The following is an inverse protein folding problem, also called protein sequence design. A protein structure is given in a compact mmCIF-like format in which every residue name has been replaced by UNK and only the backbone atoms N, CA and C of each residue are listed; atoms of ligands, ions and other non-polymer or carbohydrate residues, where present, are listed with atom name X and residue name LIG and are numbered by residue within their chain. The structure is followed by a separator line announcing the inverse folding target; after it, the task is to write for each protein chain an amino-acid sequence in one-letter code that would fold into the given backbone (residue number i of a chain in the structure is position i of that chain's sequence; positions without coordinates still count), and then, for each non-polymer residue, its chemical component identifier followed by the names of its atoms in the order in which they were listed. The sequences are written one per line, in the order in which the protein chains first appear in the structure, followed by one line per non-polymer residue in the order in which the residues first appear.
data_IF_556647971726
#
_entry.id   IF_556647971726
#
_cell.length_a   1.000
_cell.length_b   1.000
_cell.length_c   1.000
_cell.angle_alpha   90.00
_cell.angle_beta   90.00
_cell.angle_gamma   90.00
#
_symmetry.space_group_name_H-M   'P 1'
#
loop_
_entity.id
_entity.type
_entity.pdbx_description
1 polymer ?
#
# COMPACT_ATOMS: atom_id res chain seq x y z
N UNK A 1 -24.51 2.93 28.03
CA UNK A 1 -23.45 1.88 26.48
C UNK A 1 -22.50 3.13 26.37
N UNK A 2 -21.13 2.75 26.59
CA UNK A 2 -20.02 3.64 25.70
C UNK A 2 -19.59 3.20 24.63
N UNK A 3 -19.72 4.84 24.33
CA UNK A 3 -19.05 4.57 22.66
C UNK A 3 -18.24 4.31 22.87
N UNK A 4 -17.23 3.34 22.57
CA UNK A 4 -15.90 2.99 22.40
C UNK A 4 -15.33 4.09 20.61
N UNK A 5 -14.68 5.17 21.65
CA UNK A 5 -14.22 6.30 20.62
C UNK A 5 -12.41 5.63 20.39
N UNK A 6 -12.18 4.92 18.85
CA UNK A 6 -11.31 4.02 18.39
C UNK A 6 -10.26 5.14 18.49
N UNK A 7 -9.08 5.44 19.16
CA UNK A 7 -8.40 6.13 18.99
C UNK A 7 -7.48 6.49 17.44
N UNK A 8 -7.92 6.66 16.85
CA UNK A 8 -6.54 6.86 15.12
C UNK A 8 -5.16 7.60 15.75
N UNK A 9 -4.60 7.42 15.68
CA UNK A 9 -3.19 8.28 15.86
C UNK A 9 -3.15 9.03 14.37
N UNK A 10 -3.31 10.61 14.80
CA UNK A 10 -2.60 10.97 13.77
C UNK A 10 -1.41 11.25 13.22
N UNK A 11 -0.59 10.61 12.35
CA UNK A 11 1.15 11.20 12.30
C UNK A 11 0.51 12.84 11.73
N UNK A 12 1.11 13.64 12.35
CA UNK A 12 0.84 15.18 11.49
C UNK A 12 2.35 15.70 10.95
N UNK A 13 2.61 15.57 9.85
CA UNK A 13 3.32 16.34 9.04
C UNK A 13 3.00 17.83 8.90
N UNK A 14 4.30 18.52 9.80
CA UNK A 14 4.35 20.00 9.70
C UNK A 14 3.38 21.08 9.77
N UNK A 15 2.13 20.83 9.13
CA UNK A 15 0.75 21.79 9.10
C UNK A 15 -0.34 20.91 9.17
N UNK A 16 -0.14 19.06 9.52
CA UNK A 16 -0.94 18.51 10.58
C UNK A 16 -2.09 17.08 8.92
N UNK A 17 -1.65 17.32 8.06
CA UNK A 17 -2.45 15.96 7.37
C UNK A 17 -3.21 14.95 7.75
N UNK A 18 -4.04 14.65 7.51
CA UNK A 18 -4.21 13.76 8.36
C UNK A 18 -4.07 12.41 7.07
N UNK A 19 -3.44 11.65 7.84
CA UNK A 19 -2.85 10.52 6.98
C UNK A 19 -3.36 8.96 7.18
N UNK A 20 -4.66 8.91 8.11
CA UNK A 20 -5.40 7.91 8.11
C UNK A 20 -6.93 8.34 8.45
N UNK A 21 -7.83 7.57 7.66
CA UNK A 21 -8.87 8.35 7.47
C UNK A 21 -10.10 7.55 7.53
N UNK A 22 -9.92 6.57 7.93
CA UNK A 22 -10.60 5.09 8.35
C UNK A 22 -11.35 4.75 7.12
N UNK A 23 -12.48 4.92 6.99
CA UNK A 23 -13.71 4.45 5.86
C UNK A 23 -13.86 5.90 5.60
N UNK A 24 -13.83 7.26 5.99
CA UNK A 24 -14.45 8.35 5.78
C UNK A 24 -14.41 9.04 4.42
N UNK A 25 -13.23 7.54 3.24
CA UNK A 25 -13.49 8.35 1.94
C UNK A 25 -12.84 6.73 1.24
N UNK A 26 -13.29 6.89 0.15
CA UNK A 26 -12.82 5.82 -0.69
C UNK A 26 -11.43 5.84 -0.80
N UNK A 27 -11.20 7.06 -1.55
CA UNK A 27 -10.07 7.39 -2.29
C UNK A 27 -8.95 7.81 -1.32
N UNK A 28 -7.51 7.38 -1.50
CA UNK A 28 -6.34 8.43 -0.96
C UNK A 28 -6.28 9.78 -1.12
N UNK A 29 -6.24 10.90 -0.30
CA UNK A 29 -5.83 11.95 -0.54
C UNK A 29 -4.12 11.99 -1.60
N UNK A 30 -4.45 13.15 -1.61
CA UNK A 30 -3.37 13.76 -2.04
C UNK A 30 -1.91 13.58 -1.21
N UNK A 31 -2.33 13.68 -0.10
CA UNK A 31 -1.43 13.89 1.05
C UNK A 31 -1.00 12.70 1.37
N UNK A 32 -1.85 11.43 1.25
CA UNK A 32 -1.63 10.18 1.40
C UNK A 32 -1.37 9.65 0.52
N UNK A 33 -0.86 9.99 -0.48
CA UNK A 33 -0.29 9.12 -2.19
C UNK A 33 1.52 9.51 -1.86
N UNK A 34 1.21 10.89 -1.50
CA UNK A 34 2.29 11.45 -1.54
C UNK A 34 3.20 10.73 -0.11
N UNK A 35 2.63 10.76 1.06
CA UNK A 35 3.43 9.32 1.95
C UNK A 35 3.52 7.86 1.61
N UNK A 36 2.67 7.23 1.01
CA UNK A 36 2.60 6.13 -0.30
C UNK A 36 4.00 6.19 -1.19
N UNK A 37 3.82 7.37 -1.60
CA UNK A 37 5.27 7.48 -2.31
C UNK A 37 6.73 7.37 -2.10
N UNK A 38 6.83 8.20 -1.07
CA UNK A 38 7.62 8.42 0.15
C UNK A 38 8.24 6.94 0.73
N UNK A 39 7.50 6.00 1.01
CA UNK A 39 7.71 4.59 1.45
C UNK A 39 7.37 3.61 0.48
N UNK A 40 7.31 3.61 -0.77
CA UNK A 40 7.16 2.88 -1.95
C UNK A 40 8.51 2.95 -2.66
N UNK A 41 8.92 4.09 -2.55
CA UNK A 41 10.06 4.44 -3.28
C UNK A 41 9.67 5.16 -4.36
N UNK A 42 8.57 6.12 -4.69
CA UNK A 42 8.27 6.17 -6.18
C UNK A 42 8.20 5.70 -7.43
N UNK A 43 8.30 4.49 -7.29
CA UNK A 43 7.95 3.84 -8.10
C UNK A 43 7.18 2.28 -7.92
N UNK A 44 6.47 1.77 -9.01
CA UNK A 44 5.46 0.56 -8.82
C UNK A 44 6.41 -0.22 -7.76
N UNK A 45 5.98 -0.48 -6.70
CA UNK A 45 6.05 -1.36 -5.70
C UNK A 45 6.19 -2.97 -5.87
N UNK A 46 5.16 -3.09 -7.00
CA UNK A 46 5.52 -4.76 -7.48
C UNK A 46 6.79 -5.15 -7.40
N UNK A 47 7.02 -6.49 -7.52
CA UNK A 47 8.67 -7.17 -7.38
C UNK A 47 9.05 -6.79 -8.47
N UNK A 48 10.32 -6.29 -9.02
CA UNK A 48 10.95 -6.33 -10.34
C UNK A 48 10.77 -5.17 -10.90
N UNK A 49 9.22 -4.29 -11.01
CA UNK A 49 8.93 -2.95 -11.54
C UNK A 49 9.60 -1.74 -11.22
N UNK A 50 9.52 -0.75 -12.22
CA UNK A 50 10.29 0.20 -12.17
C UNK A 50 9.08 1.52 -13.01
N UNK A 51 7.78 1.21 -12.85
CA UNK A 51 7.05 2.14 -13.27
C UNK A 51 7.55 3.29 -12.63
N UNK A 52 7.91 4.47 -12.90
CA UNK A 52 7.57 5.73 -12.06
C UNK A 52 6.09 6.64 -11.63
N UNK A 53 5.92 7.20 -10.25
CA UNK A 53 4.95 7.75 -9.71
C UNK A 53 4.11 7.87 -10.55
N UNK A 54 4.22 8.69 -11.55
CA UNK A 54 3.20 9.53 -12.67
C UNK A 54 1.93 8.17 -13.19
N UNK A 55 2.38 7.06 -13.09
CA UNK A 55 2.20 5.87 -13.72
C UNK A 55 1.29 5.24 -12.64
N UNK A 56 1.16 5.43 -11.39
CA UNK A 56 1.13 4.54 -10.05
C UNK A 56 -0.26 5.32 -9.51
N UNK A 57 -1.70 4.17 -9.11
CA UNK A 57 -2.42 4.37 -8.80
C UNK A 57 -2.21 3.93 -6.98
N UNK A 58 -2.57 4.30 -5.89
CA UNK A 58 -3.18 3.69 -4.72
C UNK A 58 -4.25 2.32 -4.72
N UNK A 59 -3.51 1.33 -4.38
CA UNK A 59 -4.15 0.03 -3.92
C UNK A 59 -4.70 -0.24 -2.32
N UNK A 60 -5.86 -0.59 -2.42
CA UNK A 60 -5.73 -0.74 -1.14
C UNK A 60 -5.82 -2.46 -0.95
N UNK A 61 -4.78 -3.01 0.26
CA UNK A 61 -4.29 -4.44 0.20
C UNK A 61 -5.68 -4.72 0.86
N UNK A 62 -6.48 -4.71 2.00
CA UNK A 62 -7.61 -5.13 2.06
C UNK A 62 -8.35 -4.19 1.37
N UNK A 63 -9.32 -4.76 0.40
CA UNK A 63 -10.22 -3.72 -0.66
C UNK A 63 -11.32 -3.11 0.35
N UNK A 64 -11.60 -1.76 -0.27
CA UNK A 64 -12.79 -0.63 0.63
C UNK A 64 -13.79 -1.38 0.70
N UNK A 65 -14.13 -2.07 -1.02
CA UNK A 65 -15.38 -2.82 -0.09
C UNK A 65 -15.63 -3.90 0.30
N UNK A 66 -14.43 -4.62 1.12
CA UNK A 66 -14.42 -5.73 1.81
C UNK A 66 -14.14 -5.08 3.21
N UNK A 67 -13.92 -4.05 3.73
CA UNK A 67 -13.51 -3.23 5.00
C UNK A 67 -12.94 -2.90 5.35
N UNK A 68 -11.79 -2.57 4.30
CA UNK A 68 -10.48 -2.13 4.11
C UNK A 68 -10.30 -0.33 4.42
N UNK A 69 -9.59 0.58 5.28
CA UNK A 69 -9.55 1.69 5.53
C UNK A 69 -8.65 2.37 4.28
N UNK A 70 -8.96 3.62 4.13
CA UNK A 70 -7.79 4.25 3.16
C UNK A 70 -6.79 5.15 4.39
N UNK A 71 -5.87 4.44 4.50
CA UNK A 71 -4.88 4.42 5.46
C UNK A 71 -3.91 4.26 5.22
N UNK A 72 -2.57 4.47 5.39
CA UNK A 72 -1.53 4.42 5.16
C UNK A 72 -0.75 2.81 5.06
N UNK A 73 -1.00 2.13 6.07
CA UNK A 73 -1.08 0.91 6.56
C UNK A 73 -1.76 -0.02 5.32
N UNK A 74 -2.95 0.46 5.10
CA UNK A 74 -3.43 -0.72 3.98
C UNK A 74 -3.26 -0.09 2.55
N UNK A 75 -2.73 1.61 2.04
CA UNK A 75 -2.30 1.21 0.99
C UNK A 75 -1.01 0.74 0.44
N UNK A 76 -1.13 0.74 -0.88
CA UNK A 76 0.35 0.53 -1.68
C UNK A 76 -0.07 1.49 -3.39
N UNK A 77 1.19 1.98 -3.70
CA UNK A 77 1.36 2.07 -5.17
C UNK A 77 1.72 1.23 -6.22
N UNK A 78 0.92 0.93 -7.08
CA UNK A 78 1.32 0.18 -8.26
C UNK A 78 1.01 0.75 -9.36
N UNK A 79 1.39 0.42 -10.58
CA UNK A 79 1.05 0.56 -11.70
C UNK A 79 -0.09 0.19 -12.42
N UNK A 80 -0.80 0.49 -13.32
CA UNK A 80 -1.97 -0.09 -13.69
C UNK A 80 -1.97 -1.70 -14.17
N UNK A 81 -1.06 -2.28 -14.51
CA UNK A 81 -0.72 -3.33 -15.11
C UNK A 81 -0.87 -4.73 -13.64
N UNK A 82 -0.25 -3.85 -13.02
CA UNK A 82 0.17 -4.88 -11.62
C UNK A 82 -0.93 -4.67 -10.69
N UNK A 83 -1.59 -3.49 -10.84
CA UNK A 83 -2.90 -3.32 -10.17
C UNK A 83 -3.83 -4.69 -10.27
N UNK A 84 -4.00 -4.30 -11.59
CA UNK A 84 -5.10 -5.91 -12.23
C UNK A 84 -4.36 -6.94 -11.95
N UNK A 85 -2.85 -7.32 -11.71
CA UNK A 85 -2.19 -8.70 -12.05
C UNK A 85 -2.44 -9.16 -10.28
N UNK A 86 -3.02 -7.99 -9.60
CA UNK A 86 -3.03 -8.40 -8.03
C UNK A 86 -4.69 -8.89 -8.08
N UNK A 87 -5.28 -8.14 -8.36
CA UNK A 87 -6.60 -8.49 -8.23
C UNK A 87 -7.52 -9.96 -9.15
N UNK A 88 -6.19 -10.23 -10.44
CA UNK A 88 -7.10 -11.14 -11.28
C UNK A 88 -6.49 -12.43 -11.00
N UNK A 89 -4.77 -12.52 -10.68
CA UNK A 89 -3.89 -13.76 -10.82
C UNK A 89 -3.50 -14.10 -9.22
N UNK A 90 -4.30 -14.14 -8.63
CA UNK A 90 -4.02 -14.76 -7.28
C UNK A 90 -3.07 -14.66 -6.60
N UNK A 91 -2.16 -13.35 -6.37
CA UNK A 91 -1.60 -12.74 -5.84
C UNK A 91 -2.07 -12.04 -4.00
N UNK A 92 -1.39 -12.35 -3.17
CA UNK A 92 -1.68 -11.67 -1.82
C UNK A 92 -0.49 -10.72 -1.58
N UNK A 93 -1.50 -9.28 -1.62
CA UNK A 93 -0.77 -8.44 -0.62
C UNK A 93 -0.98 -7.98 0.59
N UNK A 94 0.14 -7.74 1.70
CA UNK A 94 -0.01 -7.77 2.83
C UNK A 94 0.53 -6.76 3.47
N UNK A 95 0.34 -6.02 4.67
CA UNK A 95 1.64 -5.05 4.87
C UNK A 95 2.41 -5.80 6.01
N UNK A 96 3.73 -5.82 6.20
CA UNK A 96 4.87 -6.61 6.48
C UNK A 96 4.77 -5.64 8.31
N UNK A 97 5.51 -6.32 9.14
CA UNK A 97 5.67 -5.61 10.29
C UNK A 97 7.10 -4.66 10.09
N UNK A 98 7.33 -4.51 9.34
CA UNK A 98 8.53 -3.45 9.07
C UNK A 98 7.58 -1.83 8.14
N UNK A 99 6.28 -2.22 7.91
CA UNK A 99 5.70 -0.77 8.13
C UNK A 99 5.95 -1.04 5.81
N UNK A 100 6.06 -2.20 5.11
CA UNK A 100 6.33 -2.17 3.82
C UNK A 100 5.40 -3.36 3.53
N UNK A 101 4.61 -3.08 2.03
CA UNK A 101 4.26 -4.51 1.56
C UNK A 101 5.13 -5.54 1.09
N UNK A 102 3.99 -6.47 1.41
CA UNK A 102 4.68 -7.88 0.97
C UNK A 102 4.00 -8.91 -0.12
N UNK A 103 4.76 -9.58 -0.92
CA UNK A 103 3.90 -10.10 -1.90
C UNK A 103 4.20 -11.63 -1.66
N UNK A 104 2.87 -12.38 -1.64
CA UNK A 104 2.82 -13.82 -1.87
C UNK A 104 2.22 -13.92 -3.36
N UNK A 105 2.78 -14.61 -3.69
CA UNK A 105 2.49 -15.50 -5.49
C UNK A 105 1.80 -16.54 -5.09
N UNK A 106 0.83 -16.80 -6.61
CA UNK A 106 0.18 -17.64 -6.44
C UNK A 106 0.58 -19.19 -6.77
N UNK A 107 -0.07 -20.67 -5.98
CA UNK A 107 0.50 -21.72 -5.96
C UNK A 107 1.57 -22.01 -7.21
N UNK A 108 0.63 -21.81 -8.47
CA UNK A 108 1.35 -21.85 -9.67
C UNK A 108 3.10 -20.90 -10.34
N UNK A 109 2.51 -19.74 -9.57
CA UNK A 109 3.99 -19.21 -9.81
C UNK A 109 5.26 -19.45 -8.61
N UNK A 110 5.21 -19.88 -7.55
CA UNK A 110 6.11 -20.51 -6.12
C UNK A 110 4.70 -21.56 -5.81
N UNK A 111 4.98 -22.92 -5.83
CA UNK A 111 4.02 -23.83 -4.78
C UNK A 111 4.37 -23.82 -2.94
N UNK A 112 5.22 -23.27 -2.94
CA UNK A 112 5.73 -22.73 -1.40
C UNK A 112 5.12 -21.25 -0.96
N UNK A 113 4.26 -20.36 -1.81
CA UNK A 113 3.96 -19.43 -2.04
C UNK A 113 5.20 -18.79 -1.01
N UNK A 114 6.21 -18.54 -1.06
CA UNK A 114 7.33 -17.79 -0.59
C UNK A 114 7.00 -16.08 -0.67
N UNK A 115 7.18 -15.66 0.71
CA UNK A 115 7.15 -14.20 0.70
C UNK A 115 8.23 -13.63 -0.01
N UNK A 116 7.50 -12.14 -0.66
CA UNK A 116 8.49 -11.53 -1.55
C UNK A 116 8.61 -10.20 -0.98
N UNK A 117 9.59 -9.92 -0.69
CA UNK A 117 9.71 -8.41 -0.12
C UNK A 117 10.49 -7.66 -1.25
N UNK A 118 10.15 -6.60 -2.28
CA UNK A 118 10.59 -6.00 -2.38
C UNK A 118 11.74 -5.08 -2.06
N UNK A 119 12.80 -5.43 -2.81
CA UNK A 119 14.01 -4.76 -2.35
C UNK A 119 13.65 -3.41 -2.31
N UNK A 120 13.76 -2.64 -1.03
CA UNK A 120 14.01 -1.21 -0.70
C UNK A 120 15.14 -0.61 -2.20
N UNK A 121 14.05 0.10 -2.25
CA UNK A 121 14.61 1.48 -3.25
C UNK A 121 15.19 2.38 -2.73
N UNK A 122 15.43 2.30 -1.30
CA UNK A 122 16.34 3.65 -0.81
C UNK A 122 17.73 3.20 -0.70
N UNK A 123 18.58 2.37 -1.66
CA UNK A 123 19.27 2.11 -2.03
C UNK A 123 20.09 3.19 -3.36
N UNK A 124 19.23 3.92 -3.60
CA UNK A 124 19.46 4.92 -5.26
C UNK A 124 18.97 6.29 -4.65
N UNK A 125 19.66 6.50 -3.76
CA UNK A 125 20.16 8.06 -3.75
C UNK A 125 21.76 8.35 -3.61
N UNK A 126 22.52 8.30 -4.81
CA UNK A 126 23.69 9.27 -4.90
C UNK A 126 23.33 10.30 -5.58
#
# INVERSE_FOLDING_TARGET
MPCDAEIIPVVLGGDGAVLDLGRGTRLFTYSQRHALAERDGYFCHFPGCRRPEKWLEAHHIRHWIDGGATDLNNGVLLCQHHHTTIHTQGWTVRMGSNGHPEYIPPPWIDPYQGVIRPNDHTLIRR
#
